data_IF_185398573438
#
_entry.id   IF_185398573438
#
_cell.length_a   1.000
_cell.length_b   1.000
_cell.length_c   1.000
_cell.angle_alpha   90.00
_cell.angle_beta   90.00
_cell.angle_gamma   90.00
#
_symmetry.space_group_name_H-M   'P 1'
#
loop_
_entity.id
_entity.type
_entity.pdbx_description
1 polymer ?
#
# COMPACT_ATOMS: atom_id res chain seq x y z
N UNK A 1 -1.11 -11.35 3.81
CA UNK A 1 -1.53 -9.78 3.66
C UNK A 1 -1.13 -9.42 5.16
N UNK A 2 -0.69 -10.05 6.06
CA UNK A 2 0.05 -9.92 7.24
C UNK A 2 1.81 -8.63 6.96
N UNK A 3 1.70 -9.17 6.12
CA UNK A 3 3.81 -8.65 5.68
C UNK A 3 2.83 -7.24 4.89
N UNK A 4 2.22 -6.43 4.44
CA UNK A 4 2.01 -5.41 3.80
C UNK A 4 1.67 -4.20 4.90
N UNK A 5 0.55 -5.26 5.94
CA UNK A 5 0.44 -4.45 7.58
C UNK A 5 1.90 -4.03 7.92
N UNK A 6 2.67 -4.59 8.26
CA UNK A 6 4.04 -4.41 8.56
C UNK A 6 5.17 -3.60 8.09
N UNK A 7 5.26 -3.71 6.62
CA UNK A 7 5.63 -2.96 6.27
C UNK A 7 4.52 -1.17 5.83
N UNK A 8 3.57 -0.98 5.89
CA UNK A 8 2.94 0.14 6.51
C UNK A 8 3.40 0.93 7.34
N UNK A 9 3.01 -0.04 8.94
CA UNK A 9 3.47 0.15 9.99
C UNK A 9 5.00 1.07 9.92
N UNK A 10 5.99 0.14 9.62
CA UNK A 10 7.40 0.46 9.27
C UNK A 10 7.35 1.98 8.70
N UNK A 11 6.75 2.00 7.34
CA UNK A 11 6.67 2.83 6.27
C UNK A 11 6.29 4.54 7.38
N UNK A 12 5.32 3.86 8.75
CA UNK A 12 4.28 5.08 9.01
C UNK A 12 4.33 5.57 10.05
N UNK A 13 5.63 6.19 10.88
CA UNK A 13 6.44 6.48 11.91
C UNK A 13 5.38 7.53 12.80
N UNK A 14 4.18 7.59 12.57
CA UNK A 14 3.48 8.51 13.63
C UNK A 14 1.95 8.27 13.14
N UNK A 15 1.96 6.91 12.71
CA UNK A 15 0.56 6.67 12.24
C UNK A 15 0.19 7.68 10.98
N UNK A 16 1.19 8.19 10.34
CA UNK A 16 0.56 8.74 8.95
C UNK A 16 1.59 8.59 7.72
N UNK A 17 0.91 8.40 6.49
CA UNK A 17 1.88 8.05 5.14
C UNK A 17 1.22 8.81 4.56
N UNK A 18 2.76 8.79 3.19
CA UNK A 18 2.63 9.09 2.31
C UNK A 18 1.57 8.74 0.96
N UNK A 19 0.44 9.36 0.08
CA UNK A 19 0.24 8.81 -1.08
C UNK A 19 1.75 7.80 -1.98
N UNK A 20 2.15 8.26 -1.94
CA UNK A 20 4.07 7.99 -2.86
C UNK A 20 4.53 6.56 -1.79
N UNK A 21 4.71 6.63 -0.65
CA UNK A 21 4.62 4.96 0.23
C UNK A 21 3.75 4.02 -0.29
N UNK A 22 2.43 4.60 0.20
CA UNK A 22 1.14 3.49 -0.44
C UNK A 22 1.54 2.85 -1.39
N UNK A 23 2.17 3.58 -2.51
CA UNK A 23 2.23 3.02 -3.86
C UNK A 23 3.61 2.10 -4.07
N UNK A 24 4.48 2.60 -3.17
CA UNK A 24 6.03 2.19 -3.63
C UNK A 24 5.89 0.89 -2.69
N UNK A 25 5.08 0.54 -1.90
CA UNK A 25 4.67 -0.74 -1.23
C UNK A 25 3.60 -1.70 -1.63
N UNK A 26 2.49 -0.52 -2.26
CA UNK A 26 1.90 -1.38 -3.19
C UNK A 26 2.53 -2.57 -4.21
N UNK A 27 3.53 -1.37 -4.92
CA UNK A 27 4.56 -2.00 -6.28
C UNK A 27 5.48 -3.50 -5.57
N UNK A 28 6.01 -3.15 -4.27
CA UNK A 28 7.03 -3.58 -3.80
C UNK A 28 6.39 -5.35 -3.33
N UNK A 29 5.23 -4.98 -3.07
CA UNK A 29 4.62 -5.70 -2.76
C UNK A 29 3.25 -6.32 -3.77
N UNK A 30 3.46 -6.18 -4.91
CA UNK A 30 2.58 -6.39 -6.06
C UNK A 30 0.78 -6.52 -5.71
N UNK A 31 0.99 -5.44 -4.25
CA UNK A 31 -0.84 -5.54 -3.87
C UNK A 31 -1.66 -4.14 -4.51
N UNK A 32 -2.73 -4.48 -4.89
CA UNK A 32 -3.32 -2.92 -5.14
C UNK A 32 -3.71 -1.96 -4.42
N UNK A 33 -3.66 -0.73 -4.47
CA UNK A 33 -3.77 0.68 -4.03
C UNK A 33 -4.73 0.58 -2.91
N UNK A 34 -5.70 0.07 -3.22
CA UNK A 34 -7.35 -0.07 -3.08
C UNK A 34 -7.08 -0.90 -1.93
N UNK A 35 -6.18 -2.05 -1.36
CA UNK A 35 -5.69 -3.43 -0.71
C UNK A 35 -4.98 -2.40 0.48
N UNK A 36 -4.14 -1.58 0.15
CA UNK A 36 -3.32 -0.69 0.76
C UNK A 36 -4.13 0.23 1.35
N UNK A 37 -4.81 0.90 0.99
CA UNK A 37 -5.97 1.93 1.34
C UNK A 37 -6.93 1.13 2.47
N UNK A 38 -7.52 0.06 2.08
CA UNK A 38 -7.99 -0.78 3.55
C UNK A 38 -7.50 -0.89 4.53
N UNK A 39 -6.13 -1.65 4.09
CA UNK A 39 -5.01 -1.83 5.91
C UNK A 39 -4.66 -0.27 6.31
N UNK A 40 -4.83 0.60 5.68
CA UNK A 40 -4.42 2.20 6.24
C UNK A 40 -5.47 2.33 6.95
N UNK A 41 -6.75 2.19 6.50
CA UNK A 41 -7.82 2.72 7.67
C UNK A 41 -8.68 1.57 8.58
N UNK A 42 -7.65 0.15 8.13
CA UNK A 42 -8.09 -0.70 9.47
C UNK A 42 -6.80 0.29 10.50
N UNK A 43 -5.63 0.13 10.36
CA UNK A 43 -4.60 0.49 11.22
C UNK A 43 -4.60 1.80 11.68
N UNK A 44 -6.18 2.91 11.35
CA UNK A 44 -6.52 4.31 11.56
C UNK A 44 -4.91 4.67 11.16
N UNK A 45 -4.10 4.45 9.76
CA UNK A 45 -2.78 5.61 9.43
C UNK A 45 -3.56 6.55 8.41
N UNK A 46 -3.21 7.73 8.88
CA UNK A 46 -3.80 9.01 8.30
C UNK A 46 -2.91 9.23 6.66
N UNK A 47 -3.53 8.89 5.80
CA UNK A 47 -2.90 9.26 4.67
C UNK A 47 -2.68 11.06 4.04
N UNK A 48 -1.82 11.28 4.35
CA UNK A 48 -1.23 12.86 4.18
C UNK A 48 -0.73 13.10 3.06
N UNK A 49 -0.91 14.23 1.91
CA UNK A 49 -0.56 14.24 0.47
C UNK A 49 -1.07 13.36 -0.34
N UNK A 50 -2.30 13.42 -0.36
CA UNK A 50 -2.55 12.71 -1.53
C UNK A 50 -2.76 13.61 -2.88
N UNK A 51 -1.67 13.43 -3.66
CA UNK A 51 -1.70 14.46 -4.72
C UNK A 51 -2.11 13.18 -5.98
N UNK A 52 -3.82 13.74 -5.95
CA UNK A 52 -4.95 12.83 -6.69
C UNK A 52 -4.98 13.46 -8.04
N UNK A 53 -3.65 12.74 -8.56
CA UNK A 53 -4.07 13.04 -10.07
C UNK A 53 -3.93 12.14 -11.45
N UNK A 54 -3.49 10.79 -10.86
CA UNK A 54 -3.38 9.47 -11.41
C UNK A 54 -3.96 8.37 -11.09
N UNK A 55 -5.39 8.41 -11.34
CA UNK A 55 -6.06 7.14 -11.09
C UNK A 55 -6.10 6.20 -12.48
N UNK A 56 -5.10 5.89 -13.23
CA UNK A 56 -4.92 4.97 -14.41
C UNK A 56 -3.36 4.20 -14.24
N UNK A 57 -3.76 3.28 -13.40
CA UNK A 57 -2.55 1.72 -13.73
C UNK A 57 -3.14 1.09 -13.41
N UNK A 58 -4.37 -0.02 -14.05
CA UNK A 58 -4.49 -1.26 -13.88
C UNK A 58 -3.00 -1.86 -13.61
N UNK A 59 -2.83 -2.21 -12.25
CA UNK A 59 -1.84 -3.27 -12.26
C UNK A 59 -2.31 -4.51 -12.45
N UNK A 60 -2.42 -4.77 -14.19
CA UNK A 60 -2.34 -6.40 -14.64
C UNK A 60 -0.45 -6.81 -13.96
N UNK A 61 -0.46 -7.96 -13.35
CA UNK A 61 0.40 -8.73 -13.46
C UNK A 61 0.20 -9.90 -12.30
N UNK A 62 -0.18 -11.48 -12.12
CA UNK A 62 0.73 -11.95 -12.79
C UNK A 62 1.85 -12.05 -12.46
N UNK A 63 2.01 -12.73 -11.24
CA UNK A 63 3.07 -13.97 -11.20
C UNK A 63 2.77 -14.92 -10.07
N UNK A 64 2.83 -15.64 -10.07
CA UNK A 64 2.45 -17.27 -9.23
C UNK A 64 4.10 -16.97 -8.17
N UNK A 65 3.87 -17.04 -6.78
CA UNK A 65 4.96 -17.44 -5.88
C UNK A 65 4.28 -18.32 -4.88
N UNK A 66 4.64 -19.59 -5.03
CA UNK A 66 3.71 -20.67 -3.87
C UNK A 66 4.77 -20.51 -2.65
N UNK A 67 4.47 -20.52 -1.81
CA UNK A 67 4.81 -20.35 -0.94
C UNK A 67 5.82 -22.37 -0.19
N UNK A 68 7.05 -22.33 -0.31
CA UNK A 68 7.65 -23.68 -0.19
C UNK A 68 7.28 -24.34 1.27
#
# INVERSE_FOLDING_TARGET
MEEVKKSLQEASPQGKISCAMCFKIAREHNCSVAEVGDLCNQLKIKITSCQLGCFDAKVFCDDDRADS
#
